data_IF_789455727021
#
_entry.id   IF_789455727021
#
_cell.length_a   1.000
_cell.length_b   1.000
_cell.length_c   1.000
_cell.angle_alpha   90.00
_cell.angle_beta   90.00
_cell.angle_gamma   90.00
#
_symmetry.space_group_name_H-M   'P 1'
#
loop_
_entity.id
_entity.type
_entity.pdbx_description
1 polymer ?
#
# COMPACT_ATOMS: atom_id res chain seq x y z
N UNK A 1 -21.92 -2.23 1.24
CA UNK A 1 -21.14 -3.29 1.74
C UNK A 1 -20.36 -3.38 0.85
N UNK A 2 -18.50 -3.27 0.95
CA UNK A 2 -17.83 -3.44 -0.25
C UNK A 2 -17.69 -5.56 -0.09
N UNK A 3 -17.51 -5.68 -1.32
CA UNK A 3 -17.10 -7.01 -1.27
C UNK A 3 -15.57 -7.70 -1.96
N UNK A 4 -14.99 -7.31 -0.68
CA UNK A 4 -13.72 -7.53 -0.66
C UNK A 4 -13.11 -9.11 -1.36
N UNK A 5 -14.22 -10.21 -0.85
CA UNK A 5 -13.63 -11.16 -1.63
C UNK A 5 -13.68 -11.84 -3.28
N UNK A 6 -14.84 -10.84 -3.60
CA UNK A 6 -14.83 -10.85 -5.39
C UNK A 6 -13.46 -9.92 -5.68
N UNK A 7 -13.14 -8.81 -5.02
CA UNK A 7 -11.86 -7.85 -5.49
C UNK A 7 -10.66 -8.54 -5.64
N UNK A 8 -10.65 -9.15 -4.17
CA UNK A 8 -9.44 -10.16 -3.93
C UNK A 8 -9.05 -11.01 -4.58
N UNK A 9 -10.07 -11.96 -5.34
CA UNK A 9 -10.01 -12.52 -5.94
C UNK A 9 -9.53 -12.05 -7.71
N UNK A 10 -10.20 -11.37 -8.33
CA UNK A 10 -9.88 -10.51 -8.86
C UNK A 10 -8.44 -10.10 -9.20
N UNK A 11 -7.82 -9.73 -8.83
CA UNK A 11 -6.75 -8.69 -8.31
C UNK A 11 -5.76 -9.06 -8.30
N UNK A 12 -5.79 -10.47 -7.45
CA UNK A 12 -4.74 -11.89 -6.97
C UNK A 12 -3.94 -11.91 -8.42
N UNK A 13 -4.60 -12.66 -9.73
CA UNK A 13 -3.53 -12.59 -10.90
C UNK A 13 -2.85 -11.35 -11.59
N UNK A 14 -3.45 -9.86 -11.29
CA UNK A 14 -2.95 -8.57 -11.64
C UNK A 14 -2.09 -8.15 -10.93
N UNK A 15 -1.68 -8.59 -9.86
CA UNK A 15 -0.83 -8.21 -8.80
C UNK A 15 0.66 -7.57 -9.67
N UNK A 16 1.30 -8.85 -10.36
CA UNK A 16 2.46 -8.18 -11.00
C UNK A 16 2.25 -6.90 -11.98
N UNK A 17 1.04 -6.75 -11.90
CA UNK A 17 0.74 -5.27 -12.93
C UNK A 17 0.62 -3.81 -12.27
N UNK A 18 -0.11 -4.23 -10.57
CA UNK A 18 0.01 -3.36 -9.90
C UNK A 18 1.60 -3.15 -8.73
N UNK A 19 2.32 -3.06 -9.72
CA UNK A 19 3.72 -3.26 -9.55
C UNK A 19 4.22 -1.67 -10.25
N UNK A 20 5.30 -0.87 -9.35
CA UNK A 20 5.77 0.20 -9.64
C UNK A 20 5.39 1.51 -9.46
N UNK A 21 5.13 2.64 -10.06
CA UNK A 21 5.13 3.46 -8.96
C UNK A 21 3.87 4.59 -8.72
N UNK A 22 3.46 4.58 -7.52
CA UNK A 22 2.27 5.00 -7.17
C UNK A 22 2.57 6.53 -6.51
N UNK A 23 1.70 7.63 -7.27
CA UNK A 23 2.01 8.85 -6.45
C UNK A 23 0.24 9.06 -5.19
N UNK A 24 0.41 9.86 -4.25
CA UNK A 24 -0.36 9.89 -3.72
C UNK A 24 -1.23 11.61 -3.89
N UNK A 25 -2.15 11.41 -4.46
CA UNK A 25 -3.39 12.33 -4.84
C UNK A 25 -3.96 13.00 -3.40
N UNK A 26 -4.38 12.12 -2.94
CA UNK A 26 -5.68 12.05 -1.89
C UNK A 26 -5.47 11.83 -1.06
N UNK A 27 -5.22 11.90 0.24
CA UNK A 27 -5.89 10.68 1.40
C UNK A 27 -6.77 11.36 2.04
N UNK A 28 -7.74 10.34 2.80
CA UNK A 28 -8.95 11.37 4.38
C UNK A 28 -7.43 11.38 5.13
N UNK A 29 -7.92 12.27 6.72
CA UNK A 29 -7.35 12.26 7.25
C UNK A 29 -6.91 11.25 8.07
N UNK A 30 -5.25 10.50 8.27
CA UNK A 30 -4.44 9.92 8.49
C UNK A 30 -3.81 10.05 9.40
N UNK A 31 -3.72 9.73 10.79
CA UNK A 31 -2.69 10.50 11.70
C UNK A 31 -1.10 9.38 11.47
N UNK A 32 -1.25 8.23 10.95
CA UNK A 32 -0.49 7.23 11.05
C UNK A 32 0.23 8.16 9.40
N UNK A 33 0.22 8.24 8.67
CA UNK A 33 0.91 8.75 7.65
C UNK A 33 2.02 10.22 8.16
N UNK A 34 2.91 9.72 7.39
CA UNK A 34 4.35 10.44 8.10
C UNK A 34 4.78 11.24 7.22
N UNK A 35 4.48 11.00 6.12
CA UNK A 35 5.16 11.76 4.69
C UNK A 35 3.57 12.75 4.10
N UNK A 36 4.13 14.14 3.78
CA UNK A 36 2.69 14.99 3.97
C UNK A 36 2.66 15.74 2.36
N UNK A 37 3.89 15.62 1.69
CA UNK A 37 4.23 15.78 0.12
C UNK A 37 5.26 15.35 -0.70
N UNK A 38 5.04 15.32 -1.83
CA UNK A 38 5.41 14.22 -2.54
C UNK A 38 5.74 13.06 -2.57
N UNK A 39 4.52 12.69 -1.88
CA UNK A 39 4.50 11.18 -1.61
C UNK A 39 4.33 10.36 -2.66
N UNK A 40 5.59 9.54 -2.88
CA UNK A 40 5.72 8.43 -4.03
C UNK A 40 6.01 7.35 -3.55
N UNK A 41 5.34 5.95 -3.78
CA UNK A 41 5.08 4.28 -3.52
C UNK A 41 6.07 3.99 -4.48
N UNK A 42 6.92 2.97 -4.34
CA UNK A 42 7.05 2.05 -5.12
C UNK A 42 7.25 0.82 -4.76
N UNK A 43 6.56 0.13 -5.77
CA UNK A 43 6.49 -1.63 -5.26
C UNK A 43 6.81 -2.10 -6.41
N UNK A 44 7.60 -3.11 -5.90
CA UNK A 44 8.04 -4.26 -6.58
C UNK A 44 7.79 -5.71 -5.91
N UNK A 45 6.93 -6.61 -7.08
CA UNK A 45 6.19 -7.59 -6.81
C UNK A 45 6.99 -8.99 -6.57
N UNK A 46 7.09 -9.97 -5.92
CA UNK A 46 7.98 -10.85 -5.83
C UNK A 46 7.65 -12.02 -6.28
N UNK A 47 6.05 -12.08 -6.76
CA UNK A 47 5.10 -13.30 -6.96
C UNK A 47 4.08 -13.43 -5.37
N UNK A 48 4.43 -13.20 -4.36
CA UNK A 48 3.51 -13.19 -3.26
C UNK A 48 3.12 -12.21 -2.66
N UNK A 49 4.61 -11.01 -2.38
CA UNK A 49 4.07 -10.31 -1.67
C UNK A 49 4.67 -8.60 -2.86
N UNK A 50 4.06 -7.33 -2.23
CA UNK A 50 5.02 -6.18 -2.62
C UNK A 50 6.09 -5.74 -1.53
N UNK A 51 7.39 -5.44 -1.85
CA UNK A 51 8.18 -4.61 -1.01
C UNK A 51 8.21 -3.36 -1.23
N UNK A 52 7.42 -2.36 -0.31
CA UNK A 52 7.24 -0.73 -0.47
C UNK A 52 8.02 -0.28 -0.48
N UNK A 53 8.49 0.66 -0.76
CA UNK A 53 9.54 1.83 -0.29
C UNK A 53 8.81 2.84 -0.99
N UNK A 54 8.49 3.77 0.18
CA UNK A 54 7.42 5.23 0.19
C UNK A 54 8.76 6.17 0.56
N UNK A 55 8.92 7.24 0.03
CA UNK A 55 9.73 8.85 -0.40
C UNK A 55 8.99 10.07 -0.04
N UNK A 56 9.07 10.53 0.40
CA UNK A 56 8.35 12.32 0.22
C UNK A 56 8.80 13.63 1.20
N UNK A 57 8.05 13.68 1.60
CA UNK A 57 8.40 14.96 2.72
C UNK A 57 7.62 15.31 3.85
N UNK A 58 8.24 15.00 5.12
CA UNK A 58 7.56 14.91 6.49
C UNK A 58 6.82 16.29 6.67
N UNK A 59 6.28 16.36 8.10
CA UNK A 59 5.40 17.64 8.42
C UNK A 59 6.65 18.55 8.60
N UNK A 60 7.97 17.82 9.34
CA UNK A 60 8.94 18.97 9.24
C UNK A 60 9.40 20.01 8.20
N UNK A 61 9.18 19.32 6.67
CA UNK A 61 9.70 20.17 5.52
C UNK A 61 11.23 18.70 5.34
N UNK A 62 11.30 17.92 5.61
CA UNK A 62 12.50 17.18 5.64
C UNK A 62 11.97 15.65 4.88
N UNK A 63 13.23 15.39 3.69
CA UNK A 63 12.54 14.28 2.95
C UNK A 63 13.15 13.12 3.85
N UNK A 64 12.30 12.14 3.79
CA UNK A 64 11.88 10.54 4.36
C UNK A 64 11.95 9.77 3.75
N UNK A 65 11.94 8.24 4.53
CA UNK A 65 12.11 7.50 3.08
C UNK A 65 11.80 6.32 4.16
N UNK A 66 10.43 5.03 3.89
CA UNK A 66 9.93 4.43 4.81
C UNK A 66 9.69 3.55 4.08
N UNK A 67 10.36 2.19 4.98
CA UNK A 67 9.96 1.05 3.73
C UNK A 67 8.87 0.14 4.45
N UNK A 68 8.34 -0.71 3.92
CA UNK A 68 6.96 -1.38 4.24
C UNK A 68 7.06 -2.45 3.07
N UNK A 69 5.68 -3.37 3.11
CA UNK A 69 5.48 -4.63 2.64
C UNK A 69 3.84 -4.45 2.90
N UNK A 70 3.53 -5.53 1.28
CA UNK A 70 2.09 -5.35 1.21
C UNK A 70 2.21 -6.90 1.07
N UNK A 71 1.16 -7.71 1.78
CA UNK A 71 0.97 -9.00 1.62
C UNK A 71 -0.56 -9.18 1.73
N UNK A 72 -0.74 -10.44 1.45
CA UNK A 72 -2.10 -11.56 2.20
C UNK A 72 -2.18 -11.27 3.90
N UNK A 73 -3.53 -10.91 3.78
CA UNK A 73 -3.55 -10.85 5.29
C UNK A 73 -3.29 -12.18 6.26
N UNK A 74 -2.46 -12.06 7.46
CA UNK A 74 -1.98 -13.25 7.92
C UNK A 74 -2.80 -14.30 8.37
N UNK A 75 -4.12 -13.62 8.55
CA UNK A 75 -5.72 -14.05 8.92
C UNK A 75 -6.49 -14.84 8.51
N UNK A 76 -6.04 -14.80 7.44
CA UNK A 76 -6.77 -15.53 6.19
C UNK A 76 -8.28 -14.80 5.43
N UNK A 77 -8.03 -13.70 5.99
CA UNK A 77 -9.03 -12.10 5.56
C UNK A 77 -8.97 -11.99 3.87
N UNK A 78 -9.97 -11.97 3.12
CA UNK A 78 -9.70 -12.07 2.11
C UNK A 78 -9.07 -10.08 1.31
N UNK A 79 -7.86 -9.70 1.98
CA UNK A 79 -7.82 -8.58 1.50
C UNK A 79 -6.23 -8.57 1.87
N UNK A 80 -5.19 -7.51 1.19
CA UNK A 80 -4.00 -7.52 1.93
C UNK A 80 -3.87 -7.05 3.13
N UNK A 81 -2.76 -7.05 3.87
CA UNK A 81 -2.54 -6.32 4.84
C UNK A 81 -0.93 -5.01 4.36
N UNK A 82 -0.90 -3.84 4.46
CA UNK A 82 0.22 -2.98 4.78
C UNK A 82 0.85 -3.00 5.80
N UNK A 83 2.09 -3.12 5.74
CA UNK A 83 3.03 -3.59 7.01
C UNK A 83 4.54 -1.95 7.16
N UNK A 84 4.38 -1.44 7.40
CA UNK A 84 5.66 -0.34 7.06
C UNK A 84 6.65 -0.55 9.30
N UNK A 85 7.62 0.00 8.61
CA UNK A 85 8.70 0.13 9.75
C UNK A 85 8.19 0.74 10.57
N UNK A 86 8.44 0.33 11.97
CA UNK A 86 7.71 1.22 12.88
C UNK A 86 6.12 1.45 13.25
N UNK A 87 5.52 1.24 12.37
CA UNK A 87 4.07 1.23 12.77
C UNK A 87 3.31 -0.34 12.56
N UNK A 88 1.78 -0.05 13.03
CA UNK A 88 0.98 -1.10 13.24
C UNK A 88 1.05 -1.79 11.79
N UNK A 89 0.29 -3.15 11.73
CA UNK A 89 -0.47 -3.74 10.22
C UNK A 89 -1.89 -3.50 10.13
N UNK A 90 -2.34 -3.41 9.03
CA UNK A 90 -3.33 -3.04 8.88
C UNK A 90 -4.39 -3.19 7.42
N UNK A 91 -5.65 -3.34 7.53
CA UNK A 91 -5.93 -3.72 6.09
C UNK A 91 -6.04 -2.84 5.03
N UNK A 92 -5.86 -3.45 3.70
CA UNK A 92 -5.38 -2.69 2.43
C UNK A 92 -6.00 -3.16 1.65
N UNK A 93 -7.11 -2.79 1.04
CA UNK A 93 -8.35 -3.29 0.24
C UNK A 93 -7.81 -2.22 -0.87
N UNK A 94 -7.72 -2.86 -2.38
CA UNK A 94 -7.42 -1.80 -3.63
C UNK A 94 -9.43 -2.13 -4.02
N UNK A 95 -9.84 -0.87 -4.24
CA UNK A 95 -11.30 -0.69 -4.02
C UNK A 95 -11.79 -0.98 -5.83
N UNK A 96 -10.78 -0.16 -6.44
CA UNK A 96 -10.57 0.03 -7.83
C UNK A 96 -9.53 0.13 -8.46
N UNK A 97 -8.78 -0.24 -9.93
CA UNK A 97 -7.66 0.24 -10.03
C UNK A 97 -7.89 -0.41 -11.67
N UNK A 98 -7.32 -0.01 -12.83
CA UNK A 98 -7.46 -0.40 -14.13
C UNK A 98 -6.20 -1.23 -14.37
N UNK A 99 -5.32 -1.40 -13.59
CA UNK A 99 -4.44 -2.51 -14.07
C UNK A 99 -4.68 -4.22 -13.37
#
# INVERSE_FOLDING_TARGET
VVDEKTLFKQQKPNHSKYAGVWYEIALTNNPYQLLEQCVRNEYSFDGTKFTATSTGINTDGNLMKRNGQILPMPLGDPHLSVDYEGSWIAPYVILDTDY
#
